data_IF_125623593194
#
_entry.id   IF_125623593194
#
_cell.length_a   1.000
_cell.length_b   1.000
_cell.length_c   1.000
_cell.angle_alpha   90.00
_cell.angle_beta   90.00
_cell.angle_gamma   90.00
#
_symmetry.space_group_name_H-M   'P 1'
#
loop_
_entity.id
_entity.type
_entity.pdbx_description
1 polymer ?
#
# COMPACT_ATOMS: atom_id res chain seq x y z
N UNK A 1 36.13 3.43 -1.75
CA UNK A 1 35.34 1.96 -1.21
C UNK A 1 33.58 3.00 -0.77
N UNK A 2 32.45 2.44 -0.98
CA UNK A 2 31.15 2.62 -0.47
C UNK A 2 31.07 2.31 0.37
N UNK A 3 30.28 2.41 1.70
CA UNK A 3 30.12 1.60 2.88
C UNK A 3 29.19 0.60 2.65
N UNK A 4 28.92 -0.44 2.29
CA UNK A 4 27.52 -1.29 2.49
C UNK A 4 26.96 -0.62 3.62
N UNK A 5 25.38 -0.39 3.25
CA UNK A 5 24.21 0.18 4.12
C UNK A 5 24.31 -1.07 4.41
N UNK A 6 23.40 -1.75 6.47
CA UNK A 6 22.85 -2.64 6.54
C UNK A 6 21.47 -2.62 6.27
N UNK A 7 20.89 -3.55 5.51
CA UNK A 7 19.58 -3.78 5.45
C UNK A 7 18.99 -4.30 6.72
N UNK A 8 18.12 -3.29 7.20
CA UNK A 8 17.31 -3.31 8.69
C UNK A 8 16.35 -4.35 8.16
N UNK A 9 16.22 -5.71 9.09
CA UNK A 9 15.51 -6.28 9.23
C UNK A 9 13.82 -6.21 9.03
N UNK A 10 13.19 -6.50 8.10
CA UNK A 10 11.51 -5.96 8.02
C UNK A 10 11.30 -6.56 9.82
N UNK A 11 10.92 -5.23 10.41
CA UNK A 11 10.05 -5.57 11.60
C UNK A 11 8.77 -6.74 11.82
N UNK A 12 9.38 -7.21 12.99
CA UNK A 12 8.34 -8.65 13.09
C UNK A 12 6.93 -8.32 13.40
N UNK A 13 6.25 -7.65 12.61
CA UNK A 13 4.70 -7.38 12.31
C UNK A 13 4.30 -8.25 13.56
N UNK A 14 3.80 -8.01 14.92
CA UNK A 14 3.08 -8.17 16.21
C UNK A 14 2.23 -9.81 15.41
N UNK A 15 2.12 -10.50 16.34
CA UNK A 15 0.78 -11.40 15.39
C UNK A 15 -0.27 -10.91 15.26
N UNK A 16 -1.36 -10.74 14.62
CA UNK A 16 -2.30 -10.28 14.42
C UNK A 16 -3.11 -12.07 15.42
N UNK A 17 -4.50 -11.69 15.75
CA UNK A 17 -4.63 -12.76 15.94
C UNK A 17 -5.02 -13.48 14.59
N UNK A 18 -4.95 -14.98 14.44
CA UNK A 18 -4.56 -15.99 13.45
C UNK A 18 -5.93 -15.93 12.90
N UNK A 19 -6.40 -15.17 11.87
CA UNK A 19 -7.59 -15.62 11.18
C UNK A 19 -7.83 -16.83 10.47
N UNK A 20 -8.96 -17.45 11.58
CA UNK A 20 -9.71 -19.22 11.10
C UNK A 20 -9.40 -19.75 9.84
N UNK A 21 -8.85 -20.45 9.04
CA UNK A 21 -8.53 -20.53 8.04
C UNK A 21 -9.93 -20.85 7.01
N UNK A 22 -10.38 -20.37 5.75
CA UNK A 22 -11.68 -20.03 5.16
C UNK A 22 -11.27 -19.92 3.52
N UNK A 23 -12.63 -20.06 3.19
CA UNK A 23 -12.17 -20.47 1.50
C UNK A 23 -13.29 -19.66 0.96
N UNK A 24 -12.95 -18.62 -0.30
CA UNK A 24 -13.67 -17.66 -0.52
C UNK A 24 -13.85 -18.66 -1.92
N UNK A 25 -15.21 -18.99 -2.12
CA UNK A 25 -15.17 -19.10 -4.20
C UNK A 25 -15.95 -18.02 -4.65
N UNK A 26 -15.95 -17.66 -5.73
CA UNK A 26 -16.60 -17.26 -6.90
C UNK A 26 -16.92 -17.68 -8.28
N UNK A 27 -17.60 -16.92 -9.00
CA UNK A 27 -18.22 -17.73 -10.46
C UNK A 27 -16.91 -17.45 -11.74
N UNK A 28 -16.35 -16.07 -10.87
CA UNK A 28 -15.12 -15.27 -11.55
C UNK A 28 -13.88 -15.12 -10.60
N UNK A 29 -13.01 -16.16 -11.33
CA UNK A 29 -11.38 -15.68 -10.46
C UNK A 29 -10.64 -15.32 -11.20
N UNK A 30 -9.66 -13.72 -10.72
CA UNK A 30 -8.82 -13.43 -11.68
C UNK A 30 -7.96 -13.75 -10.87
N UNK A 31 -6.21 -14.55 -11.26
CA UNK A 31 -5.15 -15.31 -10.50
C UNK A 31 -4.17 -14.45 -10.41
N UNK A 32 -4.27 -13.08 -10.76
CA UNK A 32 -3.07 -11.72 -11.19
C UNK A 32 -2.76 -11.61 -12.40
N UNK A 33 -3.02 -13.05 -13.45
CA UNK A 33 -2.57 -12.77 -14.74
C UNK A 33 -3.78 -13.13 -15.70
N UNK A 34 -4.85 -14.10 -15.58
CA UNK A 34 -5.85 -14.46 -16.25
C UNK A 34 -7.27 -14.76 -15.20
N UNK A 35 -7.89 -14.44 -16.17
CA UNK A 35 -9.54 -14.31 -15.84
C UNK A 35 -10.45 -15.21 -15.86
N UNK A 36 -10.38 -16.50 -15.26
CA UNK A 36 -10.75 -18.04 -14.85
C UNK A 36 -12.51 -17.71 -14.76
N UNK A 37 -12.96 -19.19 -14.62
CA UNK A 37 -14.27 -19.00 -14.78
C UNK A 37 -14.60 -19.90 -12.92
N UNK A 38 -15.52 -19.98 -12.48
CA UNK A 38 -15.85 -20.71 -11.18
C UNK A 38 -14.44 -21.37 -10.69
N UNK A 39 -14.18 -20.38 -9.37
CA UNK A 39 -13.08 -21.23 -8.78
C UNK A 39 -13.32 -20.50 -6.73
N UNK A 40 -12.06 -21.20 -6.43
CA UNK A 40 -11.90 -20.60 -4.63
C UNK A 40 -10.72 -20.25 -4.74
N UNK A 41 -10.15 -19.87 -3.50
CA UNK A 41 -9.03 -19.73 -2.73
C UNK A 41 -9.28 -19.96 -1.30
N UNK A 42 -8.52 -20.65 -0.62
CA UNK A 42 -8.24 -20.70 0.87
C UNK A 42 -7.25 -19.81 1.04
N UNK A 43 -7.75 -19.43 2.61
CA UNK A 43 -6.87 -18.22 3.29
C UNK A 43 -6.55 -18.72 4.77
N UNK A 44 -5.23 -18.80 4.86
CA UNK A 44 -4.99 -19.10 6.30
C UNK A 44 -3.88 -17.97 6.99
N UNK A 45 -4.10 -17.52 7.92
CA UNK A 45 -2.96 -16.63 8.44
C UNK A 45 -2.97 -15.79 7.80
N UNK A 46 -3.87 -14.92 7.49
CA UNK A 46 -3.86 -13.56 6.45
C UNK A 46 -2.86 -13.68 5.01
N UNK A 47 -2.78 -15.22 5.12
CA UNK A 47 -2.23 -15.15 3.04
C UNK A 47 -2.88 -16.41 2.74
N UNK A 48 -3.13 -16.28 1.02
CA UNK A 48 -4.05 -17.55 0.31
C UNK A 48 -2.69 -18.57 0.41
N UNK A 49 -3.20 -19.75 0.56
CA UNK A 49 -2.42 -20.85 0.77
C UNK A 49 -2.71 -22.09 -0.05
N UNK A 50 -4.00 -21.87 -1.06
CA UNK A 50 -4.52 -22.41 -2.00
C UNK A 50 -5.29 -21.47 -2.68
N UNK A 51 -5.49 -22.18 -4.39
CA UNK A 51 -6.10 -21.49 -5.12
C UNK A 51 -6.56 -22.97 -6.12
N UNK A 52 -7.88 -22.78 -6.68
CA UNK A 52 -8.35 -24.40 -7.75
C UNK A 52 -9.50 -23.53 -8.44
N UNK A 53 -9.83 -24.46 -9.17
CA UNK A 53 -11.37 -24.49 -9.92
C UNK A 53 -12.08 -25.44 -9.58
N UNK A 54 -13.94 -25.28 -9.25
CA UNK A 54 -14.34 -26.47 -9.20
C UNK A 54 -15.03 -26.06 -7.72
N UNK A 55 -15.37 -26.84 -6.97
CA UNK A 55 -15.49 -27.11 -5.39
C UNK A 55 -14.13 -26.95 -4.88
N UNK A 56 -14.25 -26.20 -3.82
CA UNK A 56 -13.18 -26.31 -2.67
C UNK A 56 -13.07 -27.81 -1.78
N UNK A 57 -11.84 -28.05 -1.77
CA UNK A 57 -11.87 -29.02 -0.65
C UNK A 57 -11.90 -28.90 0.75
N UNK A 58 -12.93 -29.68 1.50
CA UNK A 58 -13.75 -29.03 3.20
C UNK A 58 -12.34 -29.37 3.90
N UNK A 59 -11.06 -29.27 3.71
CA UNK A 59 -9.63 -29.40 4.93
C UNK A 59 -9.33 -27.99 4.51
N UNK A 60 -9.77 -26.76 3.92
CA UNK A 60 -9.27 -25.41 4.22
C UNK A 60 -10.29 -24.74 4.90
N UNK A 61 -11.22 -25.24 5.53
CA UNK A 61 -12.44 -24.80 6.44
C UNK A 61 -13.72 -24.02 5.76
N UNK A 62 -14.30 -23.44 6.31
CA UNK A 62 -15.53 -22.98 6.06
C UNK A 62 -15.53 -22.04 4.30
N UNK A 63 -16.48 -22.31 3.61
CA UNK A 63 -16.49 -21.86 2.40
C UNK A 63 -17.61 -20.67 2.61
N UNK A 64 -17.07 -19.26 2.38
CA UNK A 64 -17.93 -18.13 1.98
C UNK A 64 -18.23 -18.12 0.02
N UNK A 65 -19.42 -18.74 -0.05
CA UNK A 65 -19.72 -18.74 -1.74
C UNK A 65 -20.15 -16.81 -1.94
N UNK A 66 -19.78 -16.15 -2.73
CA UNK A 66 -19.55 -14.98 -2.84
C UNK A 66 -20.22 -14.77 -4.74
N UNK A 67 -20.98 -15.73 -4.81
CA UNK A 67 -21.91 -16.06 -6.32
C UNK A 67 -21.15 -15.61 -7.78
N UNK A 68 -21.92 -14.68 -8.38
CA UNK A 68 -21.28 -13.92 -9.32
C UNK A 68 -20.63 -12.68 -9.26
N UNK A 69 -19.77 -12.93 -8.43
CA UNK A 69 -18.73 -11.78 -7.87
C UNK A 69 -17.40 -12.41 -8.98
N UNK A 70 -16.64 -10.98 -8.91
CA UNK A 70 -15.09 -11.69 -9.38
C UNK A 70 -14.51 -11.29 -8.17
N UNK A 71 -13.91 -12.37 -8.08
CA UNK A 71 -12.33 -12.52 -6.91
C UNK A 71 -11.32 -12.35 -7.79
N UNK A 72 -10.24 -11.22 -6.96
CA UNK A 72 -9.58 -10.63 -8.15
C UNK A 72 -8.67 -10.70 -6.93
N UNK A 73 -7.34 -10.63 -6.94
CA UNK A 73 -6.01 -9.81 -6.24
C UNK A 73 -6.69 -8.22 -5.41
N UNK A 74 -6.51 -7.79 -4.87
CA UNK A 74 -6.86 -6.24 -4.55
C UNK A 74 -5.72 -5.30 -5.19
N UNK A 75 -5.95 -4.05 -5.82
CA UNK A 75 -5.53 -3.20 -6.36
C UNK A 75 -4.31 -2.43 -5.36
N UNK A 76 -3.08 -2.21 -6.26
CA UNK A 76 -1.72 -1.77 -5.64
C UNK A 76 -1.50 -0.52 -6.39
N UNK A 77 -2.17 0.99 -5.48
CA UNK A 77 -2.00 2.20 -5.62
C UNK A 77 -0.75 2.87 -5.42
N UNK A 78 0.44 2.93 -6.32
CA UNK A 78 1.79 3.42 -5.98
C UNK A 78 2.12 4.92 -5.86
N UNK A 79 0.67 5.56 -5.91
CA UNK A 79 1.17 7.14 -6.07
C UNK A 79 -0.26 7.63 -5.62
N UNK A 80 -0.23 7.87 -4.47
CA UNK A 80 -1.89 8.51 -3.89
C UNK A 80 -1.72 9.50 -2.86
N UNK A 81 -2.33 10.53 -3.42
CA UNK A 81 -2.17 11.70 -2.99
C UNK A 81 -3.46 12.05 -1.67
N UNK A 82 -4.56 11.11 -1.41
CA UNK A 82 -5.49 11.34 -0.94
C UNK A 82 -6.51 10.87 -1.23
N UNK A 83 -7.87 10.46 -0.97
CA UNK A 83 -9.05 9.66 -1.24
C UNK A 83 -10.49 9.94 -0.22
N UNK A 84 -11.59 9.89 -0.59
CA UNK A 84 -12.72 10.62 -0.17
C UNK A 84 -12.78 11.92 0.62
N UNK A 85 -12.00 12.53 0.07
CA UNK A 85 -12.13 13.87 0.92
C UNK A 85 -11.17 14.35 1.60
N UNK A 86 -10.13 13.27 1.49
CA UNK A 86 -9.01 13.75 2.54
C UNK A 86 -7.66 13.60 1.69
N UNK A 87 -6.70 14.67 2.37
CA UNK A 87 -5.34 14.45 1.65
C UNK A 87 -4.04 14.29 2.49
N UNK A 88 -2.91 13.46 1.96
CA UNK A 88 -2.25 12.59 2.87
C UNK A 88 -1.35 13.21 3.26
N UNK A 89 -0.66 14.48 2.73
CA UNK A 89 -0.07 15.62 3.52
C UNK A 89 -1.32 16.50 4.72
N UNK A 90 -2.33 16.42 5.04
CA UNK A 90 -2.78 16.61 6.37
C UNK A 90 -2.49 15.92 7.81
N UNK A 91 -1.72 14.97 7.50
CA UNK A 91 -1.26 14.11 8.32
C UNK A 91 -1.49 12.54 8.94
N UNK A 92 -1.49 12.16 9.76
CA UNK A 92 -1.48 11.12 9.93
C UNK A 92 -2.99 10.12 10.16
N UNK A 93 -4.38 11.03 10.83
CA UNK A 93 -5.58 11.09 10.75
C UNK A 93 -6.22 10.92 9.02
N UNK A 94 -5.53 12.14 8.42
CA UNK A 94 -6.39 11.80 7.20
C UNK A 94 -5.61 11.01 6.05
N UNK A 95 -4.64 10.64 6.14
CA UNK A 95 -4.03 9.86 5.31
C UNK A 95 -4.41 8.02 5.89
N UNK A 96 -5.08 7.99 7.07
CA UNK A 96 -5.84 6.47 7.23
C UNK A 96 -7.10 6.68 6.74
N UNK A 97 -7.82 7.84 6.35
CA UNK A 97 -9.33 8.02 6.34
C UNK A 97 -9.44 8.00 4.35
N UNK A 98 -8.20 8.82 3.91
CA UNK A 98 -7.95 8.37 2.40
C UNK A 98 -7.45 7.03 2.01
N UNK A 99 -6.38 6.08 3.06
CA UNK A 99 -6.37 4.42 2.78
C UNK A 99 -7.78 3.92 3.15
N UNK A 100 -8.39 4.55 3.74
CA UNK A 100 -9.70 3.24 4.31
C UNK A 100 -10.27 3.87 2.99
N UNK A 101 -10.46 5.23 2.35
CA UNK A 101 -11.94 5.06 1.29
C UNK A 101 -11.41 4.19 0.08
N UNK A 102 -9.73 4.28 -0.40
CA UNK A 102 -9.70 3.10 -1.02
C UNK A 102 -9.54 1.72 -0.84
N UNK A 103 -9.63 1.42 0.23
CA UNK A 103 -9.88 0.14 0.63
C UNK A 103 -11.27 -0.67 0.34
N UNK A 104 -12.18 0.48 0.56
CA UNK A 104 -13.55 0.12 0.20
C UNK A 104 -13.81 0.24 -1.67
N UNK A 105 -12.90 0.63 -2.06
CA UNK A 105 -12.54 1.09 -3.44
C UNK A 105 -12.32 -0.27 -4.66
N UNK A 106 -11.46 -1.35 -3.50
CA UNK A 106 -10.88 -2.63 -3.63
C UNK A 106 -9.17 -2.03 -3.77
N UNK A 107 -8.55 -0.79 -3.38
CA UNK A 107 -7.57 -0.55 -3.98
C UNK A 107 -6.50 -1.28 -2.29
N UNK A 108 -5.73 -2.50 -2.29
CA UNK A 108 -5.45 -3.06 -0.53
C UNK A 108 -4.26 -2.61 -0.31
N UNK A 109 -3.15 -2.19 -1.34
CA UNK A 109 -2.13 -1.42 -1.21
C UNK A 109 -1.81 -0.22 -1.58
N UNK A 110 -1.57 0.81 -0.67
CA UNK A 110 -1.42 2.27 -1.03
C UNK A 110 -0.02 3.19 -0.59
N UNK A 111 0.87 3.28 -1.64
CA UNK A 111 1.54 4.32 -0.95
C UNK A 111 1.35 5.46 -1.09
N UNK A 112 1.85 6.60 -0.08
CA UNK A 112 1.09 7.68 -0.21
C UNK A 112 2.15 8.57 -0.72
N UNK A 113 1.72 9.63 -1.37
CA UNK A 113 2.34 10.23 -2.40
C UNK A 113 2.29 11.60 -1.86
N UNK A 114 3.30 12.43 -1.22
CA UNK A 114 4.39 13.75 -0.59
C UNK A 114 4.29 14.75 -1.59
N UNK A 115 3.61 15.59 -1.96
CA UNK A 115 3.97 16.73 -3.03
C UNK A 115 5.28 17.79 -2.58
N UNK A 116 5.88 18.43 -3.41
CA UNK A 116 7.06 19.11 -3.15
C UNK A 116 6.85 20.46 -2.49
N UNK A 117 7.54 20.35 -0.80
CA UNK A 117 7.05 21.33 0.26
C UNK A 117 8.70 21.58 0.36
N UNK A 118 8.76 22.49 1.59
CA UNK A 118 10.06 22.79 2.46
C UNK A 118 10.50 21.47 3.07
N UNK A 119 11.68 21.21 2.85
CA UNK A 119 12.59 19.90 3.77
C UNK A 119 12.05 19.60 5.06
N UNK A 120 11.49 20.64 5.85
CA UNK A 120 11.35 20.33 7.29
C UNK A 120 9.93 20.24 7.17
N UNK A 121 9.29 20.27 6.52
CA UNK A 121 7.64 20.45 6.15
C UNK A 121 7.24 18.31 5.87
N UNK A 122 8.52 18.36 4.44
CA UNK A 122 8.32 16.94 4.04
C UNK A 122 8.91 16.23 5.27
N UNK A 123 9.79 16.05 6.10
CA UNK A 123 10.33 15.70 7.36
C UNK A 123 9.15 15.24 8.18
N UNK A 124 8.79 16.21 8.22
CA UNK A 124 7.66 16.05 9.38
C UNK A 124 6.22 15.86 8.89
N UNK A 125 6.18 15.45 7.81
CA UNK A 125 4.67 14.60 6.83
C UNK A 125 5.45 13.28 6.83
N UNK A 126 6.50 12.59 6.59
CA UNK A 126 7.19 11.42 6.67
C UNK A 126 7.43 11.20 7.93
N UNK A 127 7.22 11.63 8.80
CA UNK A 127 7.29 11.10 10.31
C UNK A 127 5.98 10.83 10.66
N UNK A 128 4.70 11.53 10.30
CA UNK A 128 3.62 11.27 10.63
C UNK A 128 3.62 10.31 9.93
N UNK A 129 3.72 9.85 8.57
CA UNK A 129 2.78 9.10 8.03
C UNK A 129 3.66 7.30 8.48
N UNK A 130 5.17 7.61 9.03
CA UNK A 130 5.59 6.35 8.79
C UNK A 130 5.27 5.38 10.09
N UNK A 131 4.56 6.14 10.76
CA UNK A 131 3.55 5.10 11.71
C UNK A 131 2.54 4.11 11.21
N UNK A 132 1.98 4.50 10.12
CA UNK A 132 0.98 3.96 9.27
C UNK A 132 1.45 3.17 8.37
N UNK A 133 2.98 3.13 8.22
CA UNK A 133 3.10 1.87 7.45
C UNK A 133 3.65 0.83 8.15
N UNK A 134 4.22 1.39 9.64
CA UNK A 134 4.25 0.21 10.77
C UNK A 134 3.33 -0.30 11.40
N UNK A 135 2.04 0.19 11.16
CA UNK A 135 0.97 -0.16 11.14
C UNK A 135 0.30 -0.99 10.14
N UNK A 136 0.57 -0.83 9.09
CA UNK A 136 0.49 -1.77 7.88
C UNK A 136 -0.63 -1.03 7.02
N UNK A 137 -1.01 0.38 7.51
CA UNK A 137 -2.31 0.85 6.59
C UNK A 137 -1.99 1.24 5.23
N UNK A 138 -0.41 1.66 5.16
CA UNK A 138 0.51 2.48 4.26
C UNK A 138 1.56 1.34 3.68
N UNK A 139 1.69 0.90 2.53
CA UNK A 139 2.63 0.32 1.81
C UNK A 139 4.26 1.06 1.66
N UNK A 140 3.92 1.94 1.94
CA UNK A 140 5.64 3.47 1.76
C UNK A 140 4.71 4.84 1.38
N UNK A 141 5.78 5.27 1.75
CA UNK A 141 5.35 7.14 1.51
C UNK A 141 6.61 7.21 0.36
N UNK A 142 6.00 8.12 -0.80
CA UNK A 142 6.77 8.11 -1.65
C UNK A 142 7.14 9.95 -1.82
N UNK A 143 7.85 10.57 -1.91
CA UNK A 143 8.31 12.17 -2.23
C UNK A 143 8.68 12.39 -3.49
N UNK A 144 6.89 13.24 -3.78
CA UNK A 144 7.29 13.55 -5.57
C UNK A 144 7.80 14.98 -5.75
N UNK A 145 9.09 15.37 -5.38
CA UNK A 145 10.06 16.20 -5.24
C UNK A 145 10.32 16.52 -3.76
N UNK A 146 11.31 17.19 -3.29
CA UNK A 146 11.49 19.01 -4.15
C UNK A 146 12.17 18.52 -4.94
N UNK A 147 13.11 17.68 -5.64
CA UNK A 147 14.10 17.50 -6.39
C UNK A 147 13.94 17.18 -8.12
N UNK A 148 13.01 17.91 -8.59
CA UNK A 148 12.29 18.07 -9.84
C UNK A 148 12.91 19.39 -10.48
N UNK A 149 13.07 18.79 -11.85
CA UNK A 149 13.45 19.82 -12.84
C UNK A 149 12.57 21.37 -13.01
N UNK A 150 13.10 22.67 -12.97
CA UNK A 150 12.25 23.77 -12.99
C UNK A 150 11.58 23.40 -14.49
N UNK A 151 12.13 23.05 -15.32
CA UNK A 151 11.59 22.99 -16.39
C UNK A 151 10.27 21.89 -16.72
N UNK A 152 10.12 20.92 -15.69
CA UNK A 152 9.38 19.72 -15.60
C UNK A 152 8.50 19.78 -14.70
N UNK A 153 8.48 20.61 -13.88
CA UNK A 153 7.92 20.74 -12.26
C UNK A 153 6.55 20.43 -12.78
N UNK A 154 5.97 20.48 -13.99
CA UNK A 154 4.11 20.49 -13.85
C UNK A 154 3.62 21.03 -12.80
N UNK A 155 2.83 20.97 -12.15
CA UNK A 155 1.82 21.58 -11.08
C UNK A 155 2.68 21.85 -9.91
N UNK A 156 4.02 21.67 -9.50
CA UNK A 156 4.92 21.88 -8.18
C UNK A 156 5.72 23.04 -7.94
N UNK A 157 5.20 23.58 -6.58
CA UNK A 157 5.87 25.25 -6.61
C UNK A 157 6.95 25.56 -6.99
N UNK A 158 7.59 25.98 -7.68
CA UNK A 158 9.12 26.44 -8.39
C UNK A 158 9.50 27.05 -7.13
N UNK A 159 8.78 27.64 -6.35
CA UNK A 159 10.02 28.08 -5.31
C UNK A 159 10.25 27.31 -3.96
N UNK A 160 9.96 25.92 -3.83
CA UNK A 160 10.38 25.00 -3.18
C UNK A 160 10.73 23.94 -3.81
N UNK A 161 11.13 24.17 -4.88
CA UNK A 161 11.98 23.10 -5.79
C UNK A 161 13.51 23.49 -5.61
N UNK A 162 14.38 22.16 -5.66
CA UNK A 162 15.84 22.53 -4.89
C UNK A 162 16.69 21.27 -5.37
N UNK A 163 17.87 21.52 -5.90
CA UNK A 163 18.97 20.34 -6.16
C UNK A 163 19.01 19.45 -5.16
N UNK A 164 19.20 18.36 -5.46
CA UNK A 164 19.44 16.95 -4.30
C UNK A 164 21.23 17.35 -3.61
N UNK A 165 20.94 17.81 -2.55
CA UNK A 165 21.92 17.64 -1.39
C UNK A 165 22.55 16.46 -0.60
N UNK A 166 23.30 15.64 -0.43
CA UNK A 166 23.43 14.52 0.49
C UNK A 166 22.75 14.80 1.95
N UNK A 167 22.65 15.54 2.25
CA UNK A 167 22.36 15.99 3.92
C UNK A 167 20.15 16.06 3.61
N UNK A 168 19.74 16.55 2.60
CA UNK A 168 18.72 16.60 2.61
C UNK A 168 17.84 14.80 1.94
N UNK A 169 18.80 14.59 1.02
CA UNK A 169 18.77 12.86 1.01
C UNK A 169 18.72 12.11 1.77
N UNK A 170 19.31 12.49 2.97
CA UNK A 170 19.71 11.89 4.40
C UNK A 170 18.05 11.41 4.99
N UNK A 171 17.38 12.12 4.66
CA UNK A 171 16.24 12.46 5.04
C UNK A 171 15.43 11.26 4.35
N UNK A 172 15.34 10.70 3.34
CA UNK A 172 14.77 9.31 3.06
C UNK A 172 14.97 8.27 3.62
N UNK A 173 16.31 8.09 4.42
CA UNK A 173 17.07 7.02 4.44
C UNK A 173 16.38 6.61 6.11
N UNK A 174 15.23 6.57 6.49
CA UNK A 174 15.09 6.52 7.84
C UNK A 174 14.21 5.06 7.97
#
# INVERSE_FOLDING_TARGET
MPASVPHRPRAEQAPQAAASPSVLRADRVHDGERLGGPGWIALAEGRVVAVGTGDPPRTHGPVHDLGDALLAPGCVDVHCHGGGGHAVESGAAAARAAAAAHVRAGTTTVVASLVTDEVDALAAQLTALTTLCAEGVLAGVHLEGPWLSPLHRGAHRAASLRAPEPEDLSLIHI
#
